data_IF_497212396601
#
_entry.id   IF_497212396601
#
_cell.length_a   1.000
_cell.length_b   1.000
_cell.length_c   1.000
_cell.angle_alpha   90.00
_cell.angle_beta   90.00
_cell.angle_gamma   90.00
#
_symmetry.space_group_name_H-M   'P 1'
#
loop_
_entity.id
_entity.type
_entity.pdbx_description
1 polymer ?
#
# COMPACT_ATOMS: atom_id res chain seq x y z
N UNK A 1 -10.02 3.51 15.25
CA UNK A 1 -10.02 5.12 14.02
C UNK A 1 -11.05 4.06 13.31
N UNK A 2 -10.44 3.05 12.32
CA UNK A 2 -10.67 1.86 11.15
C UNK A 2 -12.48 2.59 11.99
N UNK A 3 -12.47 1.43 12.75
CA UNK A 3 -13.98 0.86 13.23
C UNK A 3 -14.90 1.96 13.52
N UNK A 4 -14.79 2.57 13.54
CA UNK A 4 -15.62 4.23 13.88
C UNK A 4 -15.48 4.52 12.43
N UNK A 5 -14.75 4.51 11.63
CA UNK A 5 -14.99 4.81 9.86
C UNK A 5 -15.87 4.00 9.42
N UNK A 6 -16.05 2.69 9.88
CA UNK A 6 -16.73 1.59 9.01
C UNK A 6 -17.75 1.77 9.64
N UNK A 7 -18.38 1.99 10.72
CA UNK A 7 -19.40 1.86 11.60
C UNK A 7 -20.17 3.38 10.99
N UNK A 8 -19.63 3.74 10.71
CA UNK A 8 -20.07 5.54 10.28
C UNK A 8 -20.44 4.99 8.96
N UNK A 9 -19.85 4.34 7.77
CA UNK A 9 -19.98 4.23 6.23
C UNK A 9 -21.69 3.19 6.15
N UNK A 10 -21.55 2.23 7.15
CA UNK A 10 -22.45 1.07 7.72
C UNK A 10 -23.98 2.11 7.69
N UNK A 11 -23.98 2.57 8.36
CA UNK A 11 -24.82 3.73 9.00
C UNK A 11 -25.55 4.14 7.95
N UNK A 12 -24.91 4.63 7.19
CA UNK A 12 -25.57 5.29 6.05
C UNK A 12 -25.44 4.45 4.43
N UNK A 13 -25.04 3.22 4.90
CA UNK A 13 -25.73 2.06 4.00
C UNK A 13 -24.74 1.95 2.26
N UNK A 14 -23.58 2.94 2.99
CA UNK A 14 -22.52 3.24 1.99
C UNK A 14 -21.81 2.01 1.64
N UNK A 15 -21.57 1.01 2.60
CA UNK A 15 -20.19 -0.20 2.52
C UNK A 15 -20.59 -1.06 1.45
N UNK A 16 -22.04 -1.14 0.97
CA UNK A 16 -22.22 -1.78 -0.24
C UNK A 16 -21.34 -1.18 -1.49
N UNK A 17 -21.42 -0.29 -1.61
CA UNK A 17 -21.15 0.18 -3.01
C UNK A 17 -19.85 1.26 -2.71
N UNK A 18 -18.92 0.92 -1.96
CA UNK A 18 -17.97 1.57 -1.48
C UNK A 18 -17.03 0.53 -2.03
N UNK A 19 -15.72 1.41 -2.94
CA UNK A 19 -14.35 0.54 -3.24
C UNK A 19 -12.84 0.91 -2.58
N UNK A 20 -12.80 -0.04 -1.34
CA UNK A 20 -11.38 0.48 -0.87
C UNK A 20 -10.09 -0.03 -1.05
N UNK A 21 -9.38 0.45 -1.55
CA UNK A 21 -7.30 0.45 -1.41
C UNK A 21 -7.17 0.77 -0.01
N UNK A 22 -6.61 -0.42 0.34
CA UNK A 22 -5.37 -0.39 1.45
C UNK A 22 -4.14 -0.96 0.87
N UNK A 23 -3.24 0.58 1.02
CA UNK A 23 -2.17 0.45 0.36
C UNK A 23 -1.28 0.24 1.34
N UNK A 24 -0.03 -0.45 1.76
CA UNK A 24 1.17 -0.32 2.41
C UNK A 24 2.24 0.21 1.47
N UNK A 25 2.49 1.47 2.17
CA UNK A 25 3.32 2.45 1.10
C UNK A 25 4.69 2.29 1.61
N UNK A 26 5.63 2.73 1.24
CA UNK A 26 7.40 2.75 1.14
C UNK A 26 7.63 0.91 1.04
N UNK A 27 7.21 -0.04 0.35
CA UNK A 27 7.62 -1.18 0.52
C UNK A 27 8.66 -1.64 0.23
N UNK A 28 9.77 -0.35 -0.46
CA UNK A 28 11.03 -0.49 -0.42
C UNK A 28 11.90 -1.20 0.35
N UNK A 29 10.98 -0.62 2.02
CA UNK A 29 12.36 -1.04 3.21
C UNK A 29 11.93 -2.59 3.78
N UNK A 30 13.39 -2.67 3.96
CA UNK A 30 13.21 -4.69 4.57
C UNK A 30 12.81 -5.29 3.90
N UNK A 31 11.80 -6.19 4.74
CA UNK A 31 11.24 -7.28 4.52
C UNK A 31 9.88 -7.07 3.40
N UNK A 32 8.94 -5.57 3.77
CA UNK A 32 8.14 -5.35 3.14
C UNK A 32 8.56 -5.33 1.85
N UNK A 33 9.53 -5.55 0.81
CA UNK A 33 9.72 -5.63 -0.70
C UNK A 33 9.05 -6.82 -1.12
N UNK A 34 9.85 -7.71 -0.07
CA UNK A 34 9.68 -9.62 -0.57
C UNK A 34 8.13 -9.82 -0.73
N UNK A 35 7.27 -9.38 -0.08
CA UNK A 35 5.73 -9.54 -0.07
C UNK A 35 5.32 -8.58 -0.48
N UNK A 36 5.44 -7.74 -1.59
CA UNK A 36 5.05 -6.86 -2.37
C UNK A 36 4.15 -7.39 -3.84
N UNK A 37 4.14 -8.77 -4.25
CA UNK A 37 3.58 -9.38 -4.93
C UNK A 37 2.13 -9.67 -4.66
N UNK A 38 2.23 -10.61 -2.91
CA UNK A 38 1.21 -10.66 -2.24
C UNK A 38 0.37 -10.31 -0.96
N UNK A 39 0.45 -9.07 -1.38
CA UNK A 39 0.61 -8.12 0.15
C UNK A 39 -0.62 -8.25 1.16
N UNK A 40 -1.56 -8.81 0.99
CA UNK A 40 -2.45 -8.98 1.93
C UNK A 40 -2.22 -10.37 2.39
N UNK A 41 -1.43 -11.35 2.25
CA UNK A 41 -0.52 -12.34 2.88
C UNK A 41 0.26 -12.12 3.75
N UNK A 42 1.53 -11.61 2.75
CA UNK A 42 2.56 -11.54 3.01
C UNK A 42 2.81 -10.42 3.81
N UNK A 43 2.15 -9.23 3.92
CA UNK A 43 2.40 -7.63 4.31
C UNK A 43 1.35 -7.67 4.96
N UNK A 44 0.01 -7.28 4.92
CA UNK A 44 -1.30 -7.20 5.75
C UNK A 44 -1.31 -8.18 7.09
N UNK A 45 -1.28 -9.42 6.39
CA UNK A 45 -1.45 -10.34 7.89
C UNK A 45 -0.53 -10.35 8.56
N UNK A 46 0.68 -10.35 8.20
CA UNK A 46 1.78 -10.54 9.22
C UNK A 46 1.83 -9.09 10.03
N UNK A 47 2.05 -7.89 9.46
CA UNK A 47 1.98 -7.07 10.68
C UNK A 47 0.85 -5.92 10.55
N UNK A 48 -0.24 -6.23 10.03
CA UNK A 48 -1.48 -5.32 10.52
C UNK A 48 -2.49 -6.73 10.51
N UNK A 49 -2.39 -7.69 11.20
CA UNK A 49 -3.36 -8.78 10.88
C UNK A 49 -5.23 -8.47 12.03
N UNK A 50 -5.00 -7.59 12.58
CA UNK A 50 -6.19 -6.80 13.24
C UNK A 50 -6.99 -5.98 11.96
N UNK A 51 -5.96 -5.37 11.61
CA UNK A 51 -6.58 -4.45 10.70
C UNK A 51 -7.35 -4.95 9.33
N UNK A 52 -6.62 -6.37 8.93
CA UNK A 52 -7.10 -7.17 7.82
C UNK A 52 -8.36 -7.83 8.19
N UNK A 53 -8.61 -8.25 9.35
CA UNK A 53 -9.69 -8.82 9.72
C UNK A 53 -10.91 -8.10 9.81
N UNK A 54 -10.60 -6.84 10.45
CA UNK A 54 -11.76 -5.93 10.32
C UNK A 54 -12.35 -6.02 9.04
N UNK A 55 -11.47 -5.40 8.17
CA UNK A 55 -11.71 -5.11 6.78
C UNK A 55 -12.37 -5.98 5.95
N UNK A 56 -11.53 -7.20 6.41
CA UNK A 56 -12.60 -8.40 5.35
C UNK A 56 -13.56 -9.18 6.25
N UNK A 57 -14.17 -8.77 7.29
CA UNK A 57 -15.58 -8.74 8.14
C UNK A 57 -16.73 -7.64 7.83
N UNK A 58 -16.46 -7.21 7.31
CA UNK A 58 -17.31 -5.58 7.15
C UNK A 58 -17.24 -5.29 5.69
N UNK A 59 -16.00 -5.95 4.59
CA UNK A 59 -16.64 -4.98 3.38
C UNK A 59 -16.34 -6.11 2.30
N UNK A 60 -17.15 -6.21 1.63
CA UNK A 60 -17.20 -7.63 0.42
C UNK A 60 -15.72 -7.64 0.12
N UNK A 61 -16.18 -8.97 -0.69
CA UNK A 61 -14.74 -9.30 -1.09
C UNK A 61 -13.95 -8.42 -2.48
N UNK A 62 -15.13 -8.42 -3.36
CA UNK A 62 -15.10 -7.64 -4.17
C UNK A 62 -14.53 -6.05 -4.90
N UNK A 63 -14.97 -5.78 -3.58
CA UNK A 63 -14.74 -4.07 -2.71
C UNK A 63 -13.33 -3.98 -2.15
N UNK A 64 -12.90 -4.93 -1.69
CA UNK A 64 -11.77 -4.90 -0.81
C UNK A 64 -10.18 -5.25 -1.41
N UNK A 65 -9.33 -4.33 -1.97
CA UNK A 65 -7.81 -4.87 -2.43
C UNK A 65 -7.16 -4.19 -1.63
N UNK A 66 -6.00 -5.01 -1.40
CA UNK A 66 -4.81 -5.05 -0.44
C UNK A 66 -3.36 -4.54 -1.61
N UNK A 67 -2.84 -3.50 -1.84
CA UNK A 67 -1.87 -2.99 -2.47
C UNK A 67 -0.52 -2.87 -1.76
N UNK A 68 0.74 -3.06 -2.12
CA UNK A 68 1.94 -2.45 -1.72
C UNK A 68 2.27 -1.59 -2.66
N UNK A 69 3.17 -0.63 -2.67
CA UNK A 69 3.76 0.39 -3.48
C UNK A 69 4.84 1.30 -3.01
N UNK A 70 5.57 1.57 -4.03
CA UNK A 70 7.02 2.10 -3.56
C UNK A 70 7.06 3.27 -4.44
N UNK A 71 7.01 4.68 -3.96
CA UNK A 71 7.65 5.67 -4.81
C UNK A 71 9.36 5.91 -5.32
N UNK A 72 9.59 5.62 -4.10
CA UNK A 72 11.17 5.13 -4.56
C UNK A 72 11.69 4.37 -5.46
N UNK A 73 10.99 2.86 -4.98
CA UNK A 73 11.81 1.82 -5.47
C UNK A 73 13.03 1.40 -5.20
N UNK A 74 13.24 0.32 -5.78
CA UNK A 74 14.86 -0.58 -5.18
C UNK A 74 16.09 0.01 -6.57
N UNK A 75 16.96 -0.24 -6.14
CA UNK A 75 18.22 -0.26 -6.98
C UNK A 75 18.03 -1.11 -8.24
N UNK A 76 17.82 -1.80 -8.40
CA UNK A 76 17.23 -3.46 -9.49
C UNK A 76 17.35 -4.79 -8.78
N UNK A 77 16.73 -5.63 -9.89
CA UNK A 77 15.80 -6.63 -10.12
C UNK A 77 17.37 -7.57 -9.17
N UNK A 78 18.51 -7.50 -9.39
CA UNK A 78 19.62 -7.82 -8.98
C UNK A 78 19.71 -7.19 -7.56
N UNK A 79 19.65 -6.03 -7.72
CA UNK A 79 20.09 -5.25 -6.01
C UNK A 79 18.95 -4.50 -5.44
N UNK A 80 17.97 -4.94 -4.54
CA UNK A 80 16.95 -5.14 -3.86
C UNK A 80 16.70 -4.07 -2.71
N UNK A 81 18.64 -3.20 -2.80
CA UNK A 81 18.05 -1.92 -1.30
C UNK A 81 17.30 -1.19 -2.38
N UNK A 82 16.85 -0.31 -1.09
CA UNK A 82 15.89 0.82 -1.48
C UNK A 82 16.96 2.05 -2.34
N UNK A 83 16.30 2.37 -3.16
CA UNK A 83 16.52 3.27 -3.81
C UNK A 83 16.52 4.77 -3.18
N UNK A 84 16.83 4.64 -1.95
CA UNK A 84 16.20 5.89 -1.14
C UNK A 84 17.53 6.48 -0.22
N UNK A 85 18.03 7.51 -0.14
CA UNK A 85 18.69 8.04 1.05
C UNK A 85 18.23 8.67 2.03
N UNK A 86 18.24 9.37 3.48
CA UNK A 86 17.94 10.30 3.83
C UNK A 86 19.09 11.12 3.86
N UNK A 87 18.48 12.55 4.05
CA UNK A 87 19.32 13.72 4.05
C UNK A 87 18.99 14.69 5.15
N UNK A 88 19.53 15.50 6.01
CA UNK A 88 19.04 16.33 6.77
C UNK A 88 18.84 17.18 6.64
N UNK A 89 17.76 17.62 6.73
CA UNK A 89 16.48 19.00 6.67
C UNK A 89 16.13 19.66 7.88
N UNK A 90 15.23 21.04 7.52
CA UNK A 90 14.76 21.78 8.59
C UNK A 90 13.91 20.80 9.57
N UNK A 91 13.08 20.50 9.53
CA UNK A 91 12.14 19.48 9.77
C UNK A 91 12.57 18.23 9.84
N UNK A 92 13.83 17.81 10.44
CA UNK A 92 13.96 16.59 10.51
C UNK A 92 14.78 15.55 9.26
N UNK A 93 14.58 14.60 8.98
CA UNK A 93 15.49 14.03 7.37
C UNK A 93 14.36 13.81 6.25
N UNK A 94 15.02 14.54 5.59
CA UNK A 94 14.39 14.25 4.21
C UNK A 94 14.53 12.94 3.34
N UNK A 95 14.05 12.62 2.19
CA UNK A 95 14.56 11.09 1.71
C UNK A 95 14.49 12.09 0.39
N UNK A 96 15.54 11.42 -0.47
CA UNK A 96 16.28 11.27 -1.92
C UNK A 96 16.34 10.25 -2.65
N UNK A 97 16.32 10.05 -3.62
CA UNK A 97 16.86 8.78 -4.31
C UNK A 97 18.12 9.27 -4.50
N UNK A 98 18.40 7.85 -4.31
CA UNK A 98 20.06 7.16 -4.19
C UNK A 98 20.37 7.07 -5.21
N UNK A 99 20.00 6.55 -6.52
CA UNK A 99 20.46 6.62 -8.14
C UNK A 99 19.27 6.96 -8.99
N UNK A 100 19.22 8.59 -9.39
CA UNK A 100 18.26 8.80 -9.97
C UNK A 100 17.78 8.09 -11.57
N UNK A 101 18.86 8.05 -11.87
CA UNK A 101 19.36 7.24 -13.38
C UNK A 101 18.40 5.56 -13.37
N UNK A 102 17.95 5.20 -12.18
CA UNK A 102 17.63 3.87 -11.92
C UNK A 102 16.05 4.03 -11.59
N UNK A 103 15.85 5.24 -11.29
CA UNK A 103 14.10 5.44 -10.80
C UNK A 103 13.56 4.45 -10.88
N UNK A 104 12.35 4.01 -10.73
CA UNK A 104 11.60 2.65 -10.47
C UNK A 104 10.54 2.62 -9.71
N UNK A 105 9.57 3.50 -9.58
CA UNK A 105 8.42 3.30 -8.92
C UNK A 105 7.39 1.91 -9.17
N UNK A 106 7.48 1.17 -7.88
CA UNK A 106 6.43 0.51 -7.71
C UNK A 106 4.94 0.50 -7.96
N UNK A 107 3.59 -0.03 -8.60
CA UNK A 107 2.76 0.05 -8.48
C UNK A 107 2.09 1.10 -8.37
N UNK A 108 2.66 2.49 -8.57
CA UNK A 108 1.62 2.97 -8.65
C UNK A 108 0.03 4.37 -9.06
N UNK A 109 0.24 2.48 -10.05
CA UNK A 109 -1.13 3.07 -10.85
C UNK A 109 -2.03 2.19 -10.53
N UNK A 110 -1.86 1.13 -10.21
CA UNK A 110 -2.90 -0.15 -10.25
C UNK A 110 -3.85 0.06 -9.11
N UNK A 111 -3.72 0.42 -7.84
CA UNK A 111 -4.82 1.35 -6.57
C UNK A 111 -5.77 2.20 -7.30
N UNK A 112 -5.55 3.60 -8.09
CA UNK A 112 -6.06 4.18 -8.68
C UNK A 112 -6.79 3.63 -9.85
N UNK A 113 -6.40 2.73 -10.79
CA UNK A 113 -7.02 2.71 -11.70
C UNK A 113 -8.18 1.37 -11.37
N UNK A 114 -7.92 0.72 -10.61
CA UNK A 114 -8.97 -0.24 -9.80
C UNK A 114 -10.23 0.53 -8.85
N UNK A 115 -9.63 1.88 -8.57
CA UNK A 115 -10.92 2.59 -7.63
C UNK A 115 -11.68 3.20 -8.97
N UNK A 116 -10.98 3.76 -9.98
CA UNK A 116 -12.00 4.42 -10.80
C UNK A 116 -12.79 3.43 -11.95
N UNK A 117 -12.38 2.15 -12.07
CA UNK A 117 -13.12 1.54 -12.49
C UNK A 117 -13.70 0.17 -11.98
N UNK A 118 -12.91 -0.84 -11.16
CA UNK A 118 -13.29 -2.03 -10.57
C UNK A 118 -12.70 -2.82 -11.31
N UNK A 119 -11.60 -2.75 -11.76
CA UNK A 119 -10.53 -3.84 -13.18
C UNK A 119 -9.21 -3.88 -12.52
N UNK A 120 -8.56 -4.81 -12.12
CA UNK A 120 -7.39 -4.80 -12.14
C UNK A 120 -6.61 -4.57 -13.57
N UNK A 121 -5.24 -4.28 -13.46
CA UNK A 121 -4.69 -4.14 -14.60
C UNK A 121 -4.08 -5.62 -15.01
#
# INVERSE_FOLDING_TARGET
MLKKYIDLMDSKSRLNNLRLAIVMSKCERGELWSGRLEPEMDIFDVHLPKTKQILRANIQAKHLHFYALSTFGVLGRKDPRPNRKDVPGKSGSNAVLRESTLWQPYNMIAPLYWLSNGNKI
#
